data_IF_349714673171
#
_entry.id   IF_349714673171
#
_cell.length_a   1.000
_cell.length_b   1.000
_cell.length_c   1.000
_cell.angle_alpha   90.00
_cell.angle_beta   90.00
_cell.angle_gamma   90.00
#
_symmetry.space_group_name_H-M   'P 1'
#
loop_
_entity.id
_entity.type
_entity.pdbx_description
1 polymer ?
#
# COMPACT_ATOMS: atom_id res chain seq x y z
N UNK A 1 54.79 -7.07 10.05
CA UNK A 1 54.50 -7.59 8.23
C UNK A 1 54.70 -8.89 8.42
N UNK A 2 53.71 -9.53 7.76
CA UNK A 2 54.08 -11.26 7.10
C UNK A 2 53.04 -11.37 6.68
N UNK A 3 53.14 -11.18 4.81
CA UNK A 3 52.13 -12.01 4.27
C UNK A 3 52.18 -13.32 3.92
N UNK A 4 51.75 -14.08 3.84
CA UNK A 4 51.11 -15.83 2.68
C UNK A 4 50.22 -15.53 2.64
N UNK A 5 49.05 -16.62 2.01
CA UNK A 5 48.69 -16.37 0.93
C UNK A 5 48.03 -17.29 0.23
N UNK A 6 47.14 -16.83 -0.75
CA UNK A 6 46.68 -18.35 -1.80
C UNK A 6 44.91 -19.04 -1.28
N UNK A 7 43.94 -18.47 -1.98
CA UNK A 7 42.89 -19.30 -2.51
C UNK A 7 42.84 -20.80 -1.97
N UNK A 8 41.08 -20.27 -2.19
CA UNK A 8 40.41 -21.29 -2.36
C UNK A 8 38.77 -21.06 -3.42
N UNK A 9 39.02 -20.25 -4.21
CA UNK A 9 37.67 -20.01 -5.30
C UNK A 9 37.37 -21.35 -5.58
N UNK A 10 35.94 -21.89 -4.85
CA UNK A 10 35.20 -23.33 -5.05
C UNK A 10 34.27 -23.64 -3.92
N UNK A 11 34.08 -23.02 -2.73
CA UNK A 11 32.84 -23.10 -2.14
C UNK A 11 31.45 -23.01 -2.76
N UNK A 12 30.60 -23.90 -2.70
CA UNK A 12 29.58 -23.45 -3.65
C UNK A 12 28.42 -22.67 -2.48
N UNK A 13 28.21 -21.71 -3.02
CA UNK A 13 26.72 -20.62 -2.24
C UNK A 13 25.92 -21.80 -1.77
N UNK A 14 25.24 -21.51 -0.62
CA UNK A 14 24.25 -22.62 0.36
C UNK A 14 22.79 -21.94 -0.58
N UNK A 15 22.43 -23.03 -1.32
CA UNK A 15 20.84 -22.83 -1.73
C UNK A 15 20.05 -22.29 -1.02
N UNK A 16 19.97 -21.05 -0.75
CA UNK A 16 18.66 -20.15 -0.16
C UNK A 16 17.74 -20.23 -0.70
N UNK A 17 17.30 -20.99 -1.21
CA UNK A 17 15.73 -21.03 -1.70
C UNK A 17 14.88 -22.22 -0.33
N UNK A 18 14.25 -21.66 0.47
CA UNK A 18 13.37 -22.51 1.35
C UNK A 18 12.36 -23.15 0.73
N UNK A 19 11.97 -24.38 0.45
CA UNK A 19 11.17 -25.04 -0.41
C UNK A 19 9.85 -24.54 0.48
N UNK A 20 8.91 -24.12 -0.35
CA UNK A 20 7.98 -23.90 0.24
C UNK A 20 7.33 -25.45 0.43
N UNK A 21 7.22 -25.76 1.60
CA UNK A 21 6.50 -26.50 2.36
C UNK A 21 4.93 -26.87 1.74
N UNK A 22 4.76 -27.22 0.21
CA UNK A 22 3.60 -27.34 -0.09
C UNK A 22 2.21 -28.52 1.32
N UNK A 23 2.11 -27.76 2.24
CA UNK A 23 0.83 -28.63 3.15
C UNK A 23 -0.01 -28.91 1.89
N UNK A 24 -0.43 -30.76 1.74
CA UNK A 24 -1.24 -31.09 0.71
C UNK A 24 -2.84 -30.40 1.16
N UNK A 25 -3.27 -29.38 0.73
CA UNK A 25 -4.49 -29.04 0.71
C UNK A 25 -4.98 -30.06 -0.36
N UNK A 26 -5.56 -30.94 0.26
CA UNK A 26 -6.57 -31.87 -0.21
C UNK A 26 -8.36 -31.19 -0.74
N UNK A 27 -7.80 -30.85 -1.82
CA UNK A 27 -9.41 -30.06 -2.62
C UNK A 27 -8.31 -29.10 -3.67
N UNK A 28 -9.08 -29.74 -4.59
CA UNK A 28 -9.07 -29.13 -5.80
C UNK A 28 -9.70 -27.08 -5.43
N UNK A 29 -9.26 -26.21 -5.04
CA UNK A 29 -9.47 -25.10 -5.84
C UNK A 29 -9.84 -24.13 -5.92
N UNK A 30 -10.60 -24.56 -7.00
CA UNK A 30 -10.63 -24.73 -8.49
C UNK A 30 -11.23 -23.53 -9.49
N UNK A 31 -11.92 -22.75 -8.44
CA UNK A 31 -12.47 -21.86 -8.60
C UNK A 31 -12.49 -20.00 -7.53
N UNK A 32 -11.07 -20.05 -7.78
CA UNK A 32 -10.59 -19.10 -7.20
C UNK A 32 -9.66 -17.83 -8.34
N UNK A 33 -10.56 -16.84 -8.38
CA UNK A 33 -10.25 -15.63 -9.71
C UNK A 33 -9.66 -14.80 -9.00
N UNK A 34 -7.91 -14.56 -9.19
CA UNK A 34 -7.47 -13.00 -8.75
C UNK A 34 -7.87 -12.26 -9.37
N UNK A 35 -8.25 -10.83 -8.87
CA UNK A 35 -8.78 -9.84 -9.46
C UNK A 35 -7.45 -8.88 -9.04
N UNK A 36 -7.15 -7.63 -9.92
CA UNK A 36 -6.58 -6.67 -9.58
C UNK A 36 -6.83 -5.06 -10.43
N UNK A 37 -6.64 -4.06 -9.51
CA UNK A 37 -7.05 -2.91 -9.95
C UNK A 37 -6.01 -1.88 -10.45
N UNK A 38 -5.17 -1.39 -11.10
CA UNK A 38 -4.15 -0.81 -11.18
C UNK A 38 -4.33 0.76 -11.58
N UNK A 39 -3.45 1.79 -10.72
CA UNK A 39 -4.25 2.78 -10.54
C UNK A 39 -3.14 3.61 -10.66
N UNK A 40 -2.86 4.91 -11.05
CA UNK A 40 -1.39 5.45 -11.56
C UNK A 40 -1.13 5.52 -9.91
N UNK A 41 0.43 5.61 -9.38
CA UNK A 41 0.88 6.03 -8.43
C UNK A 41 0.87 7.30 -8.50
N UNK A 42 0.02 7.52 -7.23
CA UNK A 42 -0.86 8.63 -6.49
C UNK A 42 -0.06 8.67 -4.89
N UNK A 43 1.21 9.79 -4.84
CA UNK A 43 1.72 10.16 -3.62
C UNK A 43 2.20 8.87 -2.69
N UNK A 44 2.33 9.26 -1.23
CA UNK A 44 3.39 8.60 -0.42
C UNK A 44 2.37 8.45 0.83
N UNK A 45 2.55 7.42 1.85
CA UNK A 45 1.90 7.61 3.23
C UNK A 45 1.91 8.95 3.55
N UNK A 46 1.23 9.03 4.45
CA UNK A 46 0.98 10.67 4.85
C UNK A 46 2.34 11.01 5.98
N UNK A 47 2.48 9.50 6.51
CA UNK A 47 3.69 9.47 7.69
C UNK A 47 5.41 9.72 7.18
N UNK A 48 4.92 9.63 5.45
CA UNK A 48 6.53 10.13 4.74
C UNK A 48 6.22 11.54 4.54
N UNK A 49 5.50 12.54 4.99
CA UNK A 49 5.73 13.84 4.13
C UNK A 49 6.49 14.56 4.42
N UNK A 50 6.95 15.43 3.76
CA UNK A 50 8.28 16.11 4.06
C UNK A 50 8.41 17.29 4.87
N UNK A 51 7.29 17.47 5.28
CA UNK A 51 7.04 18.98 6.16
C UNK A 51 5.48 19.00 6.97
N UNK A 52 5.71 19.66 8.33
CA UNK A 52 3.93 19.54 8.74
C UNK A 52 2.90 20.47 8.51
N UNK A 53 3.81 21.39 7.03
CA UNK A 53 2.27 22.02 6.55
C UNK A 53 1.75 21.11 4.94
N UNK A 54 2.95 20.30 4.76
CA UNK A 54 2.14 19.11 3.86
C UNK A 54 1.12 18.31 4.06
N UNK A 55 1.84 17.65 5.40
CA UNK A 55 0.93 17.00 6.32
C UNK A 55 -0.57 17.09 6.80
N UNK A 56 -0.59 18.64 7.20
CA UNK A 56 -1.88 19.61 7.56
C UNK A 56 -2.64 19.20 6.51
N UNK A 57 -2.14 19.72 5.21
CA UNK A 57 -2.40 20.04 4.17
C UNK A 57 -3.10 18.80 3.57
N UNK A 58 -2.29 17.62 3.57
CA UNK A 58 -2.97 16.03 3.65
C UNK A 58 -3.98 15.30 4.12
N UNK A 59 -4.03 15.76 5.32
CA UNK A 59 -4.94 15.26 6.39
C UNK A 59 -6.73 15.88 5.77
N UNK A 60 -6.26 17.34 5.73
CA UNK A 60 -6.88 18.43 5.20
C UNK A 60 -7.98 17.54 4.15
N UNK A 61 -7.21 17.24 3.16
CA UNK A 61 -7.85 17.07 1.98
C UNK A 61 -8.18 15.69 1.98
N UNK A 62 -7.68 14.79 2.79
CA UNK A 62 -8.47 13.24 2.97
C UNK A 62 -9.82 13.53 4.02
N UNK A 63 -10.11 14.47 4.80
CA UNK A 63 -11.55 14.86 5.89
C UNK A 63 -12.48 15.10 4.13
N UNK A 64 -12.20 15.76 3.49
CA UNK A 64 -12.79 16.19 2.35
C UNK A 64 -13.26 15.13 1.23
N UNK A 65 -11.96 14.19 1.24
CA UNK A 65 -12.13 13.02 0.60
C UNK A 65 -13.04 11.99 1.10
N UNK A 66 -13.06 12.08 2.36
CA UNK A 66 -13.94 10.91 3.29
C UNK A 66 -15.23 11.43 3.12
N UNK A 67 -15.58 13.10 3.11
CA UNK A 67 -16.89 13.33 3.65
C UNK A 67 -17.45 13.38 1.92
N UNK A 68 -16.58 13.56 0.78
CA UNK A 68 -16.79 13.31 -0.81
C UNK A 68 -17.70 11.75 -0.47
N UNK A 69 -17.08 11.02 0.13
CA UNK A 69 -17.38 9.22 -0.14
C UNK A 69 -18.62 9.28 0.69
N UNK A 70 -19.08 9.88 1.69
CA UNK A 70 -20.04 10.40 2.70
C UNK A 70 -20.80 10.81 2.03
N UNK A 71 -20.80 11.23 1.11
CA UNK A 71 -21.95 12.23 0.38
C UNK A 71 -22.48 11.52 -0.90
N UNK A 72 -21.95 10.49 -1.40
CA UNK A 72 -21.56 9.02 -2.37
C UNK A 72 -22.52 8.33 -1.67
N UNK A 73 -22.94 7.83 -0.85
CA UNK A 73 -23.34 7.25 0.44
C UNK A 73 -22.29 6.09 0.74
N UNK A 74 -20.89 5.99 0.66
CA UNK A 74 -20.27 5.26 1.48
C UNK A 74 -19.30 5.68 2.53
N UNK A 75 -18.92 4.48 3.63
CA UNK A 75 -18.64 4.89 4.69
C UNK A 75 -17.09 3.79 4.15
N UNK A 76 -15.77 4.59 4.29
CA UNK A 76 -15.10 3.66 4.33
C UNK A 76 -14.33 2.67 5.44
N UNK A 77 -14.62 3.18 6.34
CA UNK A 77 -14.09 1.93 8.00
C UNK A 77 -13.12 2.18 8.19
N UNK A 78 -12.19 1.83 7.33
CA UNK A 78 -10.56 1.92 7.58
C UNK A 78 -9.75 2.83 7.50
N UNK A 79 -9.84 3.80 8.16
CA UNK A 79 -8.96 5.49 8.19
C UNK A 79 -8.24 4.69 9.07
N UNK A 80 -6.27 4.65 8.32
CA UNK A 80 -5.55 4.61 9.15
C UNK A 80 -4.65 5.56 8.46
N UNK A 81 -3.26 5.81 9.47
CA UNK A 81 -2.20 6.31 8.67
C UNK A 81 -1.35 5.29 7.22
N UNK A 82 -1.78 4.46 6.82
CA UNK A 82 -1.10 3.84 5.49
C UNK A 82 -2.40 4.01 4.44
N UNK A 83 -3.62 4.71 4.85
CA UNK A 83 -4.51 4.55 4.07
C UNK A 83 -4.77 5.85 3.67
N UNK A 84 -4.15 7.28 4.41
CA UNK A 84 -4.08 8.51 3.94
C UNK A 84 -2.63 8.57 3.04
N UNK A 85 -2.70 8.66 1.73
CA UNK A 85 -1.88 9.48 1.03
C UNK A 85 -1.51 10.73 0.57
N UNK A 86 -0.20 11.45 0.61
CA UNK A 86 0.25 12.79 0.31
C UNK A 86 1.00 12.73 -1.14
N UNK A 87 0.58 13.77 -1.87
CA UNK A 87 0.92 14.15 -3.32
C UNK A 87 1.90 15.17 -3.31
N UNK A 88 2.91 15.46 -2.90
CA UNK A 88 3.95 16.28 -2.74
C UNK A 88 4.61 16.80 -4.12
N UNK A 89 4.23 16.26 -5.52
CA UNK A 89 4.88 16.46 -6.59
C UNK A 89 4.68 17.98 -7.62
N UNK A 90 5.51 18.63 -7.26
CA UNK A 90 5.16 19.76 -7.72
C UNK A 90 4.49 19.61 -9.48
N UNK A 91 5.01 18.77 -10.15
CA UNK A 91 4.39 19.09 -11.52
C UNK A 91 3.57 17.87 -11.72
N UNK A 92 2.35 17.74 -10.66
CA UNK A 92 1.32 17.30 -10.83
C UNK A 92 0.26 17.12 -9.77
N UNK A 93 -0.47 18.49 -9.25
CA UNK A 93 -0.61 19.20 -7.98
C UNK A 93 -1.99 18.80 -8.58
N UNK A 94 -3.08 18.05 -8.93
CA UNK A 94 -3.99 17.68 -9.59
C UNK A 94 -4.51 17.23 -8.14
N UNK A 95 -3.83 16.46 -7.50
CA UNK A 95 -4.66 15.42 -6.53
C UNK A 95 -3.45 15.24 -5.03
N UNK A 96 -3.93 16.52 -4.63
CA UNK A 96 -2.76 16.65 -3.17
C UNK A 96 -2.85 15.73 -2.06
N UNK A 97 -3.66 15.43 -1.97
CA UNK A 97 -4.03 14.12 -1.12
C UNK A 97 -5.05 13.32 -1.73
N UNK A 98 -4.86 12.11 -1.41
CA UNK A 98 -5.67 10.27 -1.80
C UNK A 98 -6.03 9.70 -0.63
N UNK A 99 -7.18 9.49 -0.27
CA UNK A 99 -7.69 8.16 0.34
C UNK A 99 -8.00 7.13 -0.14
N UNK A 100 -7.17 5.66 0.31
CA UNK A 100 -6.79 4.44 -0.55
C UNK A 100 -7.80 3.35 0.43
N UNK A 101 -7.96 2.44 0.05
CA UNK A 101 -8.60 0.77 0.98
C UNK A 101 -9.59 0.90 1.43
N UNK A 102 -10.71 0.81 0.17
CA UNK A 102 -12.16 0.72 0.35
C UNK A 102 -12.46 -0.83 0.30
N UNK A 103 -11.73 -1.83 0.94
CA UNK A 103 -12.29 -3.03 1.05
C UNK A 103 -12.90 -3.47 2.24
N UNK A 104 -13.00 -2.12 3.04
CA UNK A 104 -14.06 -2.65 4.16
C UNK A 104 -15.51 -1.71 4.17
N UNK A 105 -15.16 -1.26 2.88
CA UNK A 105 -16.23 0.10 3.02
C UNK A 105 -17.08 -0.18 2.69
N UNK A 106 -18.43 0.18 3.06
CA UNK A 106 -20.12 0.08 2.69
C UNK A 106 -20.45 1.14 2.45
N UNK A 107 -22.24 0.63 1.71
CA UNK A 107 -22.88 1.70 1.27
C UNK A 107 -23.64 2.12 2.71
N UNK A 108 -23.22 3.37 2.94
CA UNK A 108 -24.67 3.52 3.99
C UNK A 108 -25.89 4.24 3.60
N UNK A 109 -26.70 2.62 4.35
CA UNK A 109 -28.32 3.07 4.02
C UNK A 109 -29.00 4.45 4.74
N UNK A 110 -29.22 5.26 3.86
CA UNK A 110 -29.92 6.80 4.16
C UNK A 110 -31.59 5.75 4.40
N UNK A 111 -31.70 5.46 5.69
CA UNK A 111 -33.88 5.85 5.52
C UNK A 111 -34.10 6.63 5.20
N UNK A 112 -34.63 7.01 4.20
CA UNK A 112 -35.83 8.02 4.27
C UNK A 112 -36.68 8.10 4.80
#
# INVERSE_FOLDING_TARGET
GKKRSSSQAGAPLPHSKRSCSASQASGNLSNRVHRRVILRDYGTPIYKASSRTSLLAALDGCIEGHESLRKAGILHRDISINSLLINEDVNNPSWPSLLIDLDLAIKEQREG
#
